data_IF_206065834508
#
_entry.id   IF_206065834508
#
_cell.length_a   1.000
_cell.length_b   1.000
_cell.length_c   1.000
_cell.angle_alpha   90.00
_cell.angle_beta   90.00
_cell.angle_gamma   90.00
#
_symmetry.space_group_name_H-M   'P 1'
#
loop_
_entity.id
_entity.type
_entity.pdbx_description
1 polymer ?
#
# COMPACT_ATOMS: atom_id res chain seq x y z
N UNK A 1 -3.10 13.25 11.46
CA UNK A 1 -4.28 12.49 11.09
C UNK A 1 -4.72 12.35 9.67
N UNK A 2 -4.82 10.78 8.50
CA UNK A 2 -5.21 11.24 7.29
C UNK A 2 -7.14 11.35 7.29
N UNK A 3 -7.30 11.48 5.97
CA UNK A 3 -8.36 10.95 5.45
C UNK A 3 -9.18 10.25 4.20
N UNK A 4 -9.86 9.20 4.20
CA UNK A 4 -10.07 9.27 2.88
C UNK A 4 -11.62 9.47 2.67
N UNK A 5 -11.57 10.08 1.20
CA UNK A 5 -13.09 10.63 1.05
C UNK A 5 -13.29 9.38 -0.01
N UNK A 6 -14.98 8.77 0.25
CA UNK A 6 -15.45 7.65 -0.64
C UNK A 6 -16.41 8.31 -1.23
N UNK A 7 -16.28 8.47 -2.51
CA UNK A 7 -17.79 9.17 -2.82
C UNK A 7 -18.80 8.57 -3.08
N UNK A 8 -18.90 7.05 -3.24
CA UNK A 8 -19.74 6.15 -2.52
C UNK A 8 -19.80 5.57 -1.48
N UNK A 9 -20.60 5.80 -0.75
CA UNK A 9 -20.67 5.24 0.95
C UNK A 9 -20.31 4.00 1.58
N UNK A 10 -19.88 3.62 1.62
CA UNK A 10 -19.54 2.18 2.44
C UNK A 10 -20.44 2.13 3.66
N UNK A 11 -21.05 2.94 3.89
CA UNK A 11 -22.43 3.16 5.31
C UNK A 11 -23.63 3.86 4.92
N UNK A 12 -24.36 3.73 5.93
CA UNK A 12 -25.51 4.48 6.00
C UNK A 12 -25.62 4.29 7.67
N UNK A 13 -25.62 5.42 8.09
CA UNK A 13 -26.09 5.58 9.45
C UNK A 13 -27.42 6.26 9.61
N UNK A 14 -28.37 6.56 10.80
CA UNK A 14 -28.94 7.61 11.11
C UNK A 14 -28.98 9.37 10.78
N UNK A 15 -27.87 9.41 10.65
CA UNK A 15 -27.16 10.64 10.59
C UNK A 15 -26.78 11.02 8.45
N UNK A 16 -27.14 9.57 8.00
CA UNK A 16 -26.93 9.97 7.01
C UNK A 16 -25.58 8.78 6.15
N UNK A 17 -25.08 9.06 5.16
CA UNK A 17 -24.08 8.08 4.44
C UNK A 17 -22.77 8.76 5.19
N UNK A 18 -21.63 7.46 5.28
CA UNK A 18 -20.84 7.98 5.30
C UNK A 18 -19.64 7.98 4.13
N UNK A 19 -19.07 9.06 3.86
CA UNK A 19 -18.26 9.20 2.89
C UNK A 19 -16.76 9.54 2.84
N UNK A 20 -16.53 9.74 4.84
CA UNK A 20 -15.01 9.35 4.81
C UNK A 20 -14.52 8.54 6.31
N UNK A 21 -13.62 8.17 5.86
CA UNK A 21 -12.76 7.19 6.94
C UNK A 21 -11.02 7.39 7.08
N UNK A 22 -11.64 8.18 8.95
CA UNK A 22 -10.36 8.55 9.23
C UNK A 22 -8.75 7.41 9.14
N UNK A 23 -7.85 7.80 9.12
CA UNK A 23 -6.73 7.07 9.03
C UNK A 23 -5.87 7.30 10.36
N UNK A 24 -5.37 6.75 11.03
CA UNK A 24 -4.50 7.44 11.66
C UNK A 24 -2.86 7.33 11.91
N UNK A 25 -1.94 7.75 11.60
CA UNK A 25 -0.71 7.46 11.39
C UNK A 25 -0.27 7.58 12.55
N UNK A 26 0.68 6.85 13.36
CA UNK A 26 1.77 6.65 14.53
C UNK A 26 2.72 6.73 14.15
N UNK A 27 3.71 7.39 15.27
CA UNK A 27 5.24 7.44 15.07
C UNK A 27 5.78 8.71 14.18
N UNK A 28 7.25 8.78 13.64
CA UNK A 28 7.59 9.82 12.83
C UNK A 28 7.19 9.68 11.29
N UNK A 29 7.25 10.72 10.93
CA UNK A 29 6.93 11.02 9.57
C UNK A 29 8.19 10.98 8.57
N UNK A 30 8.20 9.88 7.90
CA UNK A 30 9.70 9.68 6.79
C UNK A 30 10.09 11.01 5.84
N UNK A 31 8.80 12.28 6.04
CA UNK A 31 8.80 12.97 5.58
C UNK A 31 9.16 14.72 5.88
N UNK A 32 9.50 14.54 6.44
CA UNK A 32 9.51 15.47 8.11
C UNK A 32 10.71 16.57 7.51
N UNK A 33 10.22 17.64 7.12
CA UNK A 33 11.61 18.61 6.30
C UNK A 33 11.75 18.71 4.74
N UNK A 34 10.87 17.40 3.83
CA UNK A 34 10.80 17.56 2.53
C UNK A 34 9.49 18.00 1.88
N UNK A 35 8.81 17.36 1.28
CA UNK A 35 7.92 17.92 0.14
C UNK A 35 6.57 17.75 1.17
N UNK A 36 5.53 18.60 1.35
CA UNK A 36 4.02 18.42 1.68
C UNK A 36 3.64 17.38 1.07
N UNK A 37 2.98 16.11 1.38
CA UNK A 37 2.09 15.49 0.96
C UNK A 37 0.49 15.34 1.53
N UNK A 38 -0.16 15.18 0.80
CA UNK A 38 -1.54 15.28 0.70
C UNK A 38 -1.98 14.53 2.11
N UNK A 39 -2.73 15.06 3.17
CA UNK A 39 -3.46 14.37 4.15
C UNK A 39 -4.91 13.26 3.78
N UNK A 40 -5.04 14.04 2.58
CA UNK A 40 -6.05 13.07 2.04
C UNK A 40 -6.28 12.44 1.11
N UNK A 41 -7.14 11.17 0.75
CA UNK A 41 -7.19 10.21 -0.27
C UNK A 41 -8.56 10.48 -1.06
N UNK A 42 -8.67 10.16 -2.11
CA UNK A 42 -10.14 10.29 -3.42
C UNK A 42 -9.88 8.78 -3.47
N UNK A 43 -10.92 8.07 -3.10
CA UNK A 43 -11.19 6.90 -3.84
C UNK A 43 -11.93 7.12 -4.85
N UNK A 44 -11.32 6.60 -6.00
CA UNK A 44 -12.26 6.22 -6.94
C UNK A 44 -11.97 5.51 -7.72
N UNK A 45 -10.85 4.45 -7.03
CA UNK A 45 -10.87 2.94 -7.44
C UNK A 45 -11.51 2.08 -6.68
N UNK A 46 -12.28 1.06 -7.65
CA UNK A 46 -13.25 0.19 -6.80
C UNK A 46 -12.15 -1.45 -6.52
N UNK A 47 -12.60 -1.63 -5.56
CA UNK A 47 -12.05 -2.82 -5.25
C UNK A 47 -12.38 -3.88 -5.95
N UNK A 48 -11.41 -4.99 -5.76
CA UNK A 48 -12.35 -6.55 -6.64
C UNK A 48 -12.67 -7.23 -5.52
N UNK A 49 -13.76 -7.23 -5.57
CA UNK A 49 -14.64 -7.65 -4.41
C UNK A 49 -14.68 -9.29 -4.49
N UNK A 50 -14.52 -9.79 -5.71
CA UNK A 50 -14.52 -11.16 -5.95
C UNK A 50 -13.25 -11.92 -5.23
N UNK A 51 -12.12 -11.60 -4.51
CA UNK A 51 -11.53 -11.69 -3.73
C UNK A 51 -10.90 -11.67 -2.39
N UNK A 52 -12.17 -11.06 -1.60
CA UNK A 52 -12.57 -10.44 -0.41
C UNK A 52 -13.62 -9.77 -0.31
N UNK A 53 -14.12 -10.52 1.06
CA UNK A 53 -15.57 -9.54 1.40
C UNK A 53 -15.73 -7.93 1.55
N UNK A 54 -13.89 -7.73 1.96
CA UNK A 54 -14.44 -6.22 2.26
C UNK A 54 -12.47 -5.68 1.52
N UNK A 55 -12.09 -5.63 0.29
CA UNK A 55 -10.68 -5.82 0.07
C UNK A 55 -10.65 -4.34 -0.11
N UNK A 56 -9.72 -3.65 0.25
CA UNK A 56 -9.12 -2.12 -0.26
C UNK A 56 -8.41 -2.22 -1.77
N UNK A 57 -8.98 -1.03 -2.00
CA UNK A 57 -8.23 -0.53 -3.52
C UNK A 57 -6.89 -0.42 -3.57
N UNK A 58 -6.25 -0.94 -4.23
CA UNK A 58 -4.63 -0.81 -4.36
C UNK A 58 -4.34 0.67 -4.50
N UNK A 59 -5.00 1.65 -5.33
CA UNK A 59 -4.23 2.51 -5.00
C UNK A 59 -4.20 3.42 -3.46
N UNK A 60 -5.48 3.19 -2.77
CA UNK A 60 -5.58 3.54 -1.25
C UNK A 60 -4.22 2.71 -0.70
N UNK A 61 -3.66 1.49 -0.80
CA UNK A 61 -2.54 1.10 -0.34
C UNK A 61 -1.78 1.62 -0.65
N UNK A 62 -1.15 1.52 -1.89
CA UNK A 62 -0.02 2.89 -2.17
C UNK A 62 0.04 4.66 -1.51
N UNK A 63 -1.45 4.68 -1.33
CA UNK A 63 -0.94 6.52 -0.83
C UNK A 63 -0.87 6.06 0.42
N UNK A 64 -0.90 5.15 1.30
CA UNK A 64 -0.58 4.35 2.83
C UNK A 64 0.84 4.47 2.85
N UNK A 65 1.16 3.23 2.26
CA UNK A 65 2.87 2.77 2.33
C UNK A 65 3.41 3.78 1.79
N UNK A 66 3.06 4.83 0.70
CA UNK A 66 3.84 6.01 0.20
C UNK A 66 4.19 6.95 1.31
N UNK A 67 3.25 7.15 2.16
CA UNK A 67 3.09 8.59 3.32
C UNK A 67 3.32 7.73 4.68
N UNK A 68 3.98 6.63 4.68
CA UNK A 68 4.24 5.94 5.80
C UNK A 68 5.73 5.06 5.94
N UNK A 69 6.47 4.97 4.45
CA UNK A 69 7.32 4.52 4.57
C UNK A 69 8.14 4.75 3.70
N UNK A 70 9.92 4.62 3.67
CA UNK A 70 10.57 4.87 2.62
C UNK A 70 10.85 3.80 1.45
N UNK A 71 11.19 3.73 0.11
CA UNK A 71 11.62 2.33 -0.56
C UNK A 71 12.69 1.68 0.59
N UNK A 72 12.56 0.38 0.08
CA UNK A 72 13.11 -0.54 0.46
C UNK A 72 13.13 -0.67 2.24
N UNK A 73 12.16 -0.40 2.68
CA UNK A 73 11.66 -0.49 4.16
C UNK A 73 10.86 -1.29 4.38
N UNK A 74 10.61 -1.83 5.45
CA UNK A 74 9.79 -3.20 5.66
C UNK A 74 8.04 -2.90 5.80
N UNK A 75 7.40 -3.74 5.40
CA UNK A 75 5.71 -2.64 5.46
C UNK A 75 5.06 -4.44 5.87
N UNK A 76 4.26 -4.29 7.32
CA UNK A 76 3.94 -5.56 7.55
C UNK A 76 2.33 -4.98 8.11
N UNK A 77 1.98 -6.02 7.91
CA UNK A 77 0.61 -6.15 7.97
C UNK A 77 -0.10 -7.30 8.69
N UNK A 78 -0.42 -7.14 9.84
CA UNK A 78 -0.85 -8.57 10.29
C UNK A 78 -2.37 -8.92 9.88
N UNK A 79 -2.85 -8.76 9.18
CA UNK A 79 -4.01 -9.04 8.96
C UNK A 79 -4.62 -8.47 7.10
N UNK A 80 -3.86 -9.57 6.13
CA UNK A 80 -2.91 -8.55 4.85
C UNK A 80 -4.11 -9.21 4.17
N UNK A 81 -5.32 -10.36 4.61
CA UNK A 81 -6.63 -10.33 3.83
C UNK A 81 -6.28 -11.08 2.39
N UNK A 82 -6.75 -10.53 0.87
CA UNK A 82 -6.10 -10.98 0.30
C UNK A 82 -4.84 -10.41 -0.85
N UNK A 83 -4.08 -9.72 0.60
CA UNK A 83 -2.64 -9.33 0.14
C UNK A 83 -2.43 -8.10 -0.59
N UNK A 84 -3.82 -7.69 -0.27
CA UNK A 84 -3.78 -5.95 -1.56
C UNK A 84 -2.21 -5.01 -0.08
N UNK A 85 -2.36 -5.24 0.17
CA UNK A 85 -0.99 -3.93 1.04
C UNK A 85 0.24 -4.75 0.74
N UNK A 86 0.46 -6.33 0.33
CA UNK A 86 1.53 -6.92 -0.05
C UNK A 86 1.80 -6.75 -1.71
N UNK A 87 1.10 -6.40 -2.52
CA UNK A 87 0.88 -6.39 -3.73
C UNK A 87 1.56 -4.78 -3.97
N UNK A 88 0.47 -3.57 -3.31
CA UNK A 88 1.60 -2.60 -3.13
C UNK A 88 2.53 -2.30 -2.62
N UNK A 89 2.91 -2.69 -1.64
CA UNK A 89 4.39 -2.49 -1.52
C UNK A 89 5.18 -3.23 -1.83
N UNK A 90 5.20 -4.56 -2.49
CA UNK A 90 5.80 -5.02 -3.72
C UNK A 90 6.50 -3.58 -4.51
N UNK A 91 5.06 -3.58 -5.79
CA UNK A 91 5.00 -2.74 -6.60
C UNK A 91 6.24 -1.49 -6.63
N UNK A 92 6.20 -0.50 -5.42
CA UNK A 92 6.53 0.33 -4.62
C UNK A 92 7.97 0.31 -4.38
N UNK A 93 8.40 -1.26 -4.18
CA UNK A 93 9.79 -1.14 -3.64
C UNK A 93 10.00 -1.33 -2.25
N UNK A 94 8.78 -1.43 -1.88
CA UNK A 94 9.00 -2.16 -0.12
C UNK A 94 9.24 -3.98 0.18
N UNK A 95 9.82 -3.84 1.55
CA UNK A 95 9.87 -5.41 1.41
C UNK A 95 8.46 -5.91 2.36
N UNK A 96 8.23 -6.91 2.22
CA UNK A 96 6.80 -7.22 2.79
C UNK A 96 6.83 -8.23 3.80
N UNK A 97 5.88 -8.03 5.00
CA UNK A 97 5.46 -9.06 5.99
C UNK A 97 4.25 -9.07 5.98
N UNK A 98 3.11 -10.24 5.49
CA UNK A 98 1.98 -10.28 5.60
C UNK A 98 1.92 -11.47 6.80
N UNK A 99 0.69 -11.50 7.54
CA UNK A 99 -0.16 -12.45 8.39
C UNK A 99 -1.84 -12.26 7.94
N UNK A 100 -1.99 -13.69 7.57
CA UNK A 100 -3.51 -14.10 7.36
C UNK A 100 -3.76 -15.13 8.19
N UNK A 101 -4.94 -15.80 9.05
CA UNK A 101 -4.88 -16.61 9.76
C UNK A 101 -6.05 -17.64 8.88
N UNK A 102 -6.88 -16.88 7.31
CA UNK A 102 -7.65 -17.86 6.95
C UNK A 102 -6.68 -18.40 5.46
N UNK A 103 -6.74 -19.52 5.61
CA UNK A 103 -5.67 -20.25 4.57
C UNK A 103 -6.27 -19.89 3.23
N UNK A 104 -7.68 -19.76 2.74
CA UNK A 104 -8.41 -19.91 1.58
C UNK A 104 -7.75 -18.36 0.85
N UNK A 105 -7.51 -16.60 2.19
CA UNK A 105 -6.83 -15.95 1.68
C UNK A 105 -5.48 -15.59 2.24
N UNK A 106 -4.93 -16.38 2.66
CA UNK A 106 -3.67 -15.78 2.43
C UNK A 106 -2.82 -16.94 1.17
N UNK A 107 -3.26 -18.02 0.80
CA UNK A 107 -3.69 -18.61 -0.68
C UNK A 107 -3.18 -17.45 -1.54
N UNK A 108 -4.54 -16.78 -1.37
CA UNK A 108 -4.84 -15.60 -2.50
C UNK A 108 -3.54 -14.56 -2.29
N UNK A 109 -3.51 -14.36 -1.17
CA UNK A 109 -2.17 -13.04 -0.54
C UNK A 109 -1.38 -13.56 -1.08
N UNK A 110 -0.88 -15.23 -1.19
CA UNK A 110 0.75 -15.52 -2.05
C UNK A 110 0.68 -15.08 -3.35
N UNK A 111 -0.13 -16.04 -4.05
CA UNK A 111 -0.59 -15.92 -5.75
C UNK A 111 -0.34 -14.39 -6.36
N UNK A 112 -1.24 -13.47 -5.33
CA UNK A 112 -0.38 -11.98 -5.97
C UNK A 112 0.25 -11.47 -5.65
N UNK A 113 1.19 -11.53 -4.89
CA UNK A 113 2.81 -11.05 -4.34
C UNK A 113 3.38 -12.00 -4.97
N UNK A 114 3.22 -13.01 -5.56
CA UNK A 114 4.05 -13.65 -6.28
C UNK A 114 3.86 -12.91 -7.76
N UNK A 115 3.00 -12.88 -8.09
CA UNK A 115 2.36 -12.21 -9.22
C UNK A 115 3.16 -10.89 -9.36
N UNK A 116 3.03 -9.73 -8.22
CA UNK A 116 3.68 -8.66 -8.52
C UNK A 116 5.33 -8.46 -8.47
N UNK A 117 5.63 -9.83 -7.47
CA UNK A 117 6.99 -10.04 -7.76
C UNK A 117 7.76 -10.06 -9.72
N UNK A 118 6.87 -10.87 -10.04
CA UNK A 118 6.88 -10.86 -11.35
C UNK A 118 6.42 -10.22 -12.50
N UNK A 119 6.16 -9.18 -12.12
CA UNK A 119 5.73 -8.05 -12.81
C UNK A 119 6.61 -7.08 -12.33
N UNK A 120 7.73 -6.91 -13.13
CA UNK A 120 8.60 -5.40 -12.69
C UNK A 120 8.22 -4.22 -13.10
N UNK A 121 7.98 -3.35 -11.89
CA UNK A 121 6.75 -1.94 -12.09
C UNK A 121 7.68 -1.16 -13.21
N UNK A 122 7.27 -1.22 -14.26
CA UNK A 122 7.92 -0.04 -14.65
C UNK A 122 7.96 1.87 -14.52
N UNK A 123 7.88 1.75 -13.12
CA UNK A 123 8.36 2.81 -12.10
C UNK A 123 9.42 2.72 -11.51
N UNK A 124 9.44 1.55 -11.08
CA UNK A 124 11.10 1.38 -10.11
C UNK A 124 11.77 1.22 -11.54
N UNK A 125 12.66 2.88 -11.33
CA UNK A 125 14.38 2.92 -11.96
C UNK A 125 14.64 1.86 -11.52
N UNK A 126 15.74 0.58 -12.07
CA UNK A 126 16.43 0.18 -11.57
C UNK A 126 17.72 0.48 -10.87
N UNK A 127 17.73 0.34 -9.82
CA UNK A 127 19.31 0.73 -8.97
C UNK A 127 20.53 0.58 -9.78
N UNK A 128 20.62 1.57 -10.28
CA UNK A 128 21.90 2.07 -10.93
C UNK A 128 23.03 1.46 -9.96
N UNK A 129 23.49 0.40 -10.65
CA UNK A 129 25.00 -0.42 -10.08
C UNK A 129 25.75 0.99 -10.65
N UNK A 130 26.33 1.55 -8.90
CA UNK A 130 27.34 2.25 -8.91
C UNK A 130 28.51 1.40 -9.31
N UNK A 131 29.11 0.96 -10.42
CA UNK A 131 30.34 0.31 -10.29
C UNK A 131 31.28 1.24 -10.00
N UNK A 132 32.03 0.48 -9.10
CA UNK A 132 33.14 1.44 -7.95
C UNK A 132 33.83 1.35 -9.17
N UNK A 133 34.56 2.68 -9.66
CA UNK A 133 35.66 2.72 -10.34
C UNK A 133 36.84 3.20 -9.73
N UNK A 134 37.66 1.80 -10.15
CA UNK A 134 38.59 1.61 -9.60
C UNK A 134 40.07 2.89 -10.14
N UNK A 135 40.24 3.62 -9.02
CA UNK A 135 41.81 5.01 -9.89
C UNK A 135 42.45 4.10 -10.29
N UNK A 136 42.91 4.39 -11.08
CA UNK A 136 43.97 3.68 -12.05
C UNK A 136 45.16 4.88 -11.66
N UNK A 137 46.26 4.57 -10.52
CA UNK A 137 47.44 5.05 -10.07
C UNK A 137 48.09 5.66 -11.81
#
# INVERSE_FOLDING_TARGET
IGMVYQPASCGMTHWGRTTCQPIFFYGLDPYVGKTIQPIHFQMIEKADTNLHPCPKPIGFMRWCINRASMPNEVVLDPFMGSGTTGVAAIQMGRKFIGIEREHKYFDIACKRIDQAYAQPDFFVKPAVNVTKQESLI
#
